data_IF_955144361556
#
_entry.id   IF_955144361556
#
_cell.length_a   1.000
_cell.length_b   1.000
_cell.length_c   1.000
_cell.angle_alpha   90.00
_cell.angle_beta   90.00
_cell.angle_gamma   90.00
#
_symmetry.space_group_name_H-M   'P 1'
#
loop_
_entity.id
_entity.type
_entity.pdbx_description
1 polymer ?
#
# COMPACT_ATOMS: atom_id res chain seq x y z
N UNK A 1 1.52 -6.67 25.96
CA UNK A 1 0.86 -5.56 26.84
C UNK A 1 0.73 -4.60 25.84
N UNK A 2 -0.75 -4.28 25.41
CA UNK A 2 -1.39 -2.64 24.64
C UNK A 2 -0.70 -1.70 25.39
N UNK A 3 -0.14 -0.88 25.00
CA UNK A 3 0.53 0.78 25.37
C UNK A 3 -0.97 1.29 25.72
N UNK A 4 -1.09 1.48 27.36
CA UNK A 4 -2.54 2.36 27.71
C UNK A 4 -2.66 3.51 26.83
N UNK A 5 -1.53 4.10 25.88
CA UNK A 5 -1.99 5.33 25.43
C UNK A 5 -1.81 5.24 24.18
N UNK A 6 -2.13 3.56 23.49
CA UNK A 6 -2.43 3.40 22.12
C UNK A 6 -3.93 3.76 21.80
N UNK A 7 -4.18 4.69 20.52
CA UNK A 7 -5.84 5.13 20.09
C UNK A 7 -6.74 3.91 20.52
N UNK A 8 -7.76 3.22 20.53
CA UNK A 8 -8.74 2.57 20.23
C UNK A 8 -8.97 1.92 18.71
N UNK A 9 -9.37 1.30 18.71
CA UNK A 9 -9.77 0.95 16.94
C UNK A 9 -10.83 1.82 16.61
N UNK A 10 -12.11 2.12 17.04
CA UNK A 10 -13.07 3.01 17.14
C UNK A 10 -12.10 4.30 16.70
N UNK A 11 -11.34 4.74 17.48
CA UNK A 11 -10.53 6.40 17.28
C UNK A 11 -9.74 6.09 16.20
N UNK A 12 -9.08 5.07 15.89
CA UNK A 12 -8.32 5.23 14.78
C UNK A 12 -9.36 4.88 13.51
N UNK A 13 -10.15 4.29 13.82
CA UNK A 13 -11.51 4.38 12.48
C UNK A 13 -12.30 5.69 12.51
N UNK A 14 -12.03 6.40 13.48
CA UNK A 14 -12.72 7.85 12.80
C UNK A 14 -11.73 8.92 12.75
N UNK A 15 -10.70 9.48 13.33
CA UNK A 15 -10.26 10.11 13.49
C UNK A 15 -8.72 10.20 12.75
N UNK A 16 -7.66 9.16 12.24
CA UNK A 16 -7.09 8.91 11.56
C UNK A 16 -6.40 9.45 10.39
N UNK A 17 -5.53 10.22 10.01
CA UNK A 17 -5.19 11.31 9.19
C UNK A 17 -5.53 13.02 9.35
N UNK A 18 -6.34 12.63 10.79
CA UNK A 18 -6.32 14.36 10.98
C UNK A 18 -5.41 15.20 11.68
N UNK A 19 -5.06 16.34 11.15
CA UNK A 19 -3.90 16.89 11.38
C UNK A 19 -4.26 18.23 11.11
N UNK A 20 -4.44 19.10 12.44
CA UNK A 20 -5.02 20.11 12.59
C UNK A 20 -3.72 21.31 12.02
N UNK A 21 -2.63 21.24 11.93
CA UNK A 21 -1.77 22.18 11.71
C UNK A 21 -1.43 21.76 9.84
N UNK A 22 -2.15 20.84 9.25
CA UNK A 22 -1.82 20.59 7.78
C UNK A 22 -3.17 20.88 7.63
N UNK A 23 -2.99 21.53 6.30
CA UNK A 23 -4.14 21.63 5.28
C UNK A 23 -5.16 22.92 5.44
N UNK A 24 -4.30 23.72 6.22
CA UNK A 24 -5.43 25.14 7.40
C UNK A 24 -6.08 24.84 7.88
N UNK A 25 -6.29 23.67 8.51
CA UNK A 25 -6.98 22.94 9.82
C UNK A 25 -7.84 21.86 8.99
N UNK A 26 -7.97 21.30 7.94
CA UNK A 26 -9.21 20.98 7.33
C UNK A 26 -9.45 19.60 8.48
N UNK A 27 -10.89 19.27 8.87
CA UNK A 27 -11.11 18.55 9.86
C UNK A 27 -11.09 16.93 8.87
N UNK A 28 -11.10 16.57 7.42
CA UNK A 28 -10.75 15.91 6.95
C UNK A 28 -9.87 15.94 6.16
N UNK A 29 -8.48 15.50 5.87
CA UNK A 29 -7.35 15.63 4.82
C UNK A 29 -8.16 15.46 3.39
N UNK A 30 -7.72 16.72 2.63
CA UNK A 30 -8.09 16.77 0.99
C UNK A 30 -7.97 15.60 0.36
N UNK A 31 -8.67 15.73 -0.76
CA UNK A 31 -8.55 15.03 -1.92
C UNK A 31 -7.64 15.19 -2.83
N UNK A 32 -6.20 14.54 -2.69
CA UNK A 32 -5.35 14.83 -3.97
C UNK A 32 -5.79 14.22 -5.67
N UNK A 33 -6.32 15.10 -6.46
CA UNK A 33 -6.27 14.66 -8.12
C UNK A 33 -5.56 14.81 -8.97
N UNK A 34 -4.49 15.74 -8.61
CA UNK A 34 -3.79 15.92 -9.45
C UNK A 34 -2.30 14.72 -9.60
N UNK A 35 -1.46 14.84 -10.57
CA UNK A 35 -0.82 13.82 -11.09
C UNK A 35 0.59 13.84 -11.07
N UNK A 36 0.80 15.37 -10.45
CA UNK A 36 2.56 15.91 -10.49
C UNK A 36 2.41 16.75 -9.07
N UNK A 37 3.55 17.11 -8.66
CA UNK A 37 3.49 17.79 -7.50
C UNK A 37 4.91 18.55 -7.33
N UNK A 38 4.62 19.59 -7.72
CA UNK A 38 5.89 21.15 -7.27
C UNK A 38 7.22 20.99 -6.80
N UNK A 39 8.02 21.34 -6.44
CA UNK A 39 9.47 21.83 -5.91
C UNK A 39 9.52 22.57 -5.57
N UNK A 40 10.19 22.90 -4.26
CA UNK A 40 10.08 24.33 -3.58
C UNK A 40 11.63 24.94 -4.26
N UNK A 41 12.73 24.11 -4.66
CA UNK A 41 14.00 24.33 -5.00
C UNK A 41 14.91 23.26 -6.17
N UNK A 42 15.58 23.66 -6.16
CA UNK A 42 16.71 22.09 -6.66
C UNK A 42 17.06 20.73 -5.75
N UNK A 43 17.65 21.88 -4.66
CA UNK A 43 17.96 20.77 -3.09
C UNK A 43 16.67 19.81 -2.43
N UNK A 44 15.54 20.71 -3.03
CA UNK A 44 13.76 19.66 -2.87
C UNK A 44 13.59 18.95 -3.90
N UNK A 45 14.74 18.75 -5.18
CA UNK A 45 14.15 17.80 -6.18
C UNK A 45 15.53 16.95 -5.39
N UNK A 46 16.47 17.14 -5.38
CA UNK A 46 17.47 16.35 -5.67
C UNK A 46 17.24 15.02 -3.85
N UNK A 47 17.13 15.51 -3.16
CA UNK A 47 16.69 15.22 -2.24
C UNK A 47 15.07 13.53 -2.32
N UNK A 48 14.21 14.73 -3.24
CA UNK A 48 13.13 13.74 -3.18
C UNK A 48 13.29 12.61 -4.41
N UNK A 49 14.73 13.30 -4.83
CA UNK A 49 14.92 11.82 -6.08
C UNK A 49 15.92 10.76 -5.86
N UNK A 50 16.54 10.95 -4.89
CA UNK A 50 17.32 10.70 -3.53
C UNK A 50 16.45 9.24 -2.45
N UNK A 51 15.61 9.71 -2.66
CA UNK A 51 14.60 9.14 -1.54
C UNK A 51 13.08 9.21 -1.95
N UNK A 52 12.71 8.70 -2.89
CA UNK A 52 11.22 8.44 -2.91
C UNK A 52 10.16 8.36 -2.72
N UNK A 53 10.64 7.79 -1.30
CA UNK A 53 9.14 8.10 -0.19
C UNK A 53 9.22 8.97 0.65
N UNK A 54 10.15 9.90 0.46
CA UNK A 54 10.16 11.25 1.12
C UNK A 54 8.82 12.02 1.05
N UNK A 55 8.24 11.80 -0.08
CA UNK A 55 7.15 13.04 -0.78
C UNK A 55 6.55 12.77 -1.61
N UNK A 56 5.48 13.07 -2.20
CA UNK A 56 5.03 12.79 -3.21
C UNK A 56 5.66 13.67 -4.46
N UNK A 57 6.26 13.13 -5.26
CA UNK A 57 6.61 13.49 -6.49
C UNK A 57 5.39 13.55 -7.62
N UNK A 58 4.89 12.13 -7.66
CA UNK A 58 3.90 11.63 -8.86
C UNK A 58 3.08 10.74 -8.43
N UNK A 59 1.48 10.99 -8.74
CA UNK A 59 0.38 10.48 -7.94
C UNK A 59 0.90 8.69 -7.68
N UNK A 60 1.02 8.17 -9.33
CA UNK A 60 1.60 7.00 -9.66
C UNK A 60 2.86 6.24 -8.51
N UNK A 61 3.17 6.80 -7.88
CA UNK A 61 4.25 6.31 -6.64
C UNK A 61 3.78 6.82 -5.93
N UNK A 62 3.23 7.85 -5.09
CA UNK A 62 2.62 8.39 -4.11
C UNK A 62 1.77 9.43 -4.28
N UNK A 63 0.66 9.62 -3.39
CA UNK A 63 -0.63 10.48 -3.49
C UNK A 63 -0.47 10.21 -2.04
N UNK A 64 -0.66 11.82 -1.53
CA UNK A 64 -1.08 11.93 0.08
C UNK A 64 -2.70 11.34 0.45
N UNK A 65 -3.38 11.25 -0.38
CA UNK A 65 -4.80 10.83 -0.16
C UNK A 65 -4.53 9.36 0.05
N UNK A 66 -4.08 8.49 -1.26
CA UNK A 66 -3.70 6.93 -0.90
C UNK A 66 -2.75 6.42 0.31
N UNK A 67 -1.92 7.38 0.44
CA UNK A 67 -0.85 7.20 1.73
C UNK A 67 -1.52 7.25 2.94
N UNK A 68 -2.64 8.20 3.43
CA UNK A 68 -3.15 7.99 4.35
C UNK A 68 -4.44 7.08 4.67
N UNK A 69 -5.04 6.40 3.83
CA UNK A 69 -5.34 5.35 3.48
C UNK A 69 -4.55 3.73 3.41
N UNK A 70 -3.35 3.78 3.27
CA UNK A 70 -2.07 3.16 3.45
C UNK A 70 -2.21 2.95 5.11
N UNK A 71 -1.55 3.96 5.60
CA UNK A 71 -1.01 3.81 6.60
C UNK A 71 -2.31 3.38 7.62
N UNK A 72 -3.47 4.23 7.53
CA UNK A 72 -4.48 3.82 8.13
C UNK A 72 -4.81 2.49 8.39
N UNK A 73 -4.74 1.55 7.02
CA UNK A 73 -5.19 0.23 6.95
C UNK A 73 -3.42 -0.46 8.15
N UNK A 74 -2.90 0.00 7.73
CA UNK A 74 -1.77 -0.87 8.28
C UNK A 74 -2.01 -0.29 10.05
N UNK A 75 -2.27 0.54 10.10
CA UNK A 75 -2.83 0.73 11.65
C UNK A 75 -3.78 -0.02 12.29
N UNK A 76 -4.49 -0.49 11.76
CA UNK A 76 -5.89 -1.15 11.88
C UNK A 76 -5.95 -2.60 12.00
N UNK A 77 -4.61 -2.92 11.17
CA UNK A 77 -4.29 -4.56 11.20
C UNK A 77 -3.13 -4.79 12.21
N UNK A 78 -2.63 -4.13 12.39
CA UNK A 78 -1.09 -4.46 13.65
C UNK A 78 -1.41 -3.57 15.06
N UNK A 79 -2.45 -3.08 15.28
CA UNK A 79 -2.46 -2.32 16.98
C UNK A 79 -1.53 -2.86 17.77
N UNK A 80 -0.36 -2.88 17.32
CA UNK A 80 0.33 -3.47 18.46
C UNK A 80 2.24 -3.28 17.34
N UNK A 81 2.21 -3.30 16.12
CA UNK A 81 3.28 -3.39 15.45
C UNK A 81 3.35 -2.09 14.55
N UNK A 82 4.87 -1.81 14.40
CA UNK A 82 5.14 -0.43 13.81
C UNK A 82 5.66 -0.78 12.51
N UNK A 83 5.94 -2.14 12.31
CA UNK A 83 7.14 -2.65 10.87
C UNK A 83 5.69 -3.34 9.87
N UNK A 84 4.66 -2.63 9.52
CA UNK A 84 3.80 -3.12 8.32
C UNK A 84 3.42 -1.98 7.69
N UNK A 85 3.39 -2.29 6.48
CA UNK A 85 3.01 -1.31 5.36
C UNK A 85 2.01 -1.75 4.45
N UNK A 86 0.96 -1.06 4.47
CA UNK A 86 -0.24 -1.46 3.68
C UNK A 86 0.39 -0.72 1.94
N UNK A 87 -0.13 -1.25 1.27
CA UNK A 87 -0.62 -0.61 -0.12
C UNK A 87 -1.24 -0.85 -0.88
N UNK A 88 -2.27 -0.03 -1.59
CA UNK A 88 -3.29 -0.07 -1.89
C UNK A 88 -3.28 -0.14 -3.47
N UNK A 89 -4.12 -1.14 -4.43
CA UNK A 89 -4.02 -1.54 -5.61
C UNK A 89 -5.55 -1.41 -6.07
N UNK A 90 -5.45 -0.92 -7.60
CA UNK A 90 -6.97 -0.98 -8.36
C UNK A 90 -7.74 -2.00 -8.20
N UNK A 91 -7.93 -3.09 -7.74
CA UNK A 91 -8.52 -4.20 -7.51
C UNK A 91 -7.76 -5.53 -6.73
N UNK A 92 -8.54 -6.13 -6.17
CA UNK A 92 -7.89 -7.04 -5.21
C UNK A 92 -7.26 -8.09 -5.85
N UNK A 93 -7.44 -8.58 -7.02
CA UNK A 93 -6.26 -8.86 -8.23
C UNK A 93 -5.16 -8.56 -8.18
N UNK A 94 -5.14 -7.38 -8.61
CA UNK A 94 -4.04 -6.25 -8.75
C UNK A 94 -2.97 -6.78 -7.25
N UNK A 95 -3.96 -6.89 -6.29
CA UNK A 95 -2.84 -6.95 -4.96
C UNK A 95 -2.97 -8.41 -5.12
N UNK A 96 -3.41 -9.41 -5.61
CA UNK A 96 -2.92 -10.74 -5.34
C UNK A 96 -1.63 -11.02 -6.26
N UNK A 97 -2.06 -10.49 -7.86
CA UNK A 97 -0.34 -10.70 -8.39
C UNK A 97 0.59 -9.90 -8.07
N UNK A 98 0.36 -8.90 -7.86
CA UNK A 98 1.75 -7.63 -7.74
C UNK A 98 2.27 -8.54 -6.35
N UNK A 99 1.99 -9.08 -5.37
CA UNK A 99 2.78 -9.95 -4.02
C UNK A 99 3.11 -11.25 -4.80
N UNK A 100 2.27 -12.01 -5.54
CA UNK A 100 2.61 -12.93 -6.08
C UNK A 100 3.96 -13.17 -6.80
N UNK A 101 3.80 -12.40 -7.71
CA UNK A 101 4.98 -12.16 -9.22
C UNK A 101 5.86 -11.26 -8.28
N UNK A 102 5.97 -10.09 -6.88
CA UNK A 102 7.39 -9.82 -6.39
C UNK A 102 8.40 -11.13 -6.09
N UNK A 103 7.62 -12.23 -5.40
CA UNK A 103 8.06 -13.25 -4.70
C UNK A 103 8.69 -14.13 -5.46
N UNK A 104 8.33 -14.18 -6.42
CA UNK A 104 8.37 -15.67 -7.05
C UNK A 104 9.35 -15.27 -8.85
N UNK A 105 10.22 -16.13 -8.98
CA UNK A 105 10.55 -16.41 -10.17
C UNK A 105 10.73 -17.67 -11.07
N UNK A 106 10.79 -17.67 -12.12
CA UNK A 106 10.87 -19.06 -12.97
C UNK A 106 11.34 -20.31 -12.38
N UNK A 107 10.63 -21.05 -12.04
CA UNK A 107 11.28 -22.48 -11.82
C UNK A 107 10.72 -22.34 -9.93
N UNK A 108 10.14 -21.72 -9.41
CA UNK A 108 10.13 -21.91 -8.56
C UNK A 108 8.76 -22.48 -7.87
N UNK A 109 7.89 -22.62 -6.43
CA UNK A 109 6.73 -23.32 -6.56
C UNK A 109 5.76 -22.50 -6.00
N UNK A 110 4.34 -22.42 -6.23
CA UNK A 110 3.75 -21.86 -5.36
C UNK A 110 2.24 -23.03 -4.51
N UNK A 111 2.10 -22.89 -3.20
CA UNK A 111 1.59 -23.90 -2.74
C UNK A 111 0.35 -22.73 -2.41
N UNK A 112 -0.87 -23.06 -2.81
CA UNK A 112 -2.19 -22.19 -2.78
C UNK A 112 -3.19 -23.39 -1.56
N UNK A 113 -4.02 -23.06 -0.98
CA UNK A 113 -5.48 -23.35 -0.80
C UNK A 113 -6.13 -24.03 -1.58
N UNK A 114 -6.88 -25.06 -1.69
CA UNK A 114 -7.69 -25.42 -2.41
C UNK A 114 -8.81 -24.72 -2.65
N UNK A 115 -9.25 -24.02 -2.43
CA UNK A 115 -10.60 -22.95 -2.13
C UNK A 115 -10.26 -21.87 -2.34
N UNK A 116 -8.99 -21.60 -3.23
CA UNK A 116 -8.74 -20.39 -3.43
C UNK A 116 -9.59 -19.02 -4.44
N UNK A 117 -9.76 -18.31 -4.58
CA UNK A 117 -10.76 -17.43 -5.13
C UNK A 117 -10.13 -17.91 -6.67
N UNK A 118 -11.70 -18.13 -7.54
CA UNK A 118 -11.51 -18.58 -8.61
C UNK A 118 -10.14 -17.99 -10.13
N UNK A 119 -10.33 -16.55 -9.99
CA UNK A 119 -9.47 -15.92 -10.43
C UNK A 119 -7.60 -15.97 -10.16
N UNK A 120 -8.20 -15.97 -8.90
CA UNK A 120 -6.56 -16.48 -8.02
C UNK A 120 -5.84 -18.03 -9.27
N UNK A 121 -6.96 -18.65 -8.47
CA UNK A 121 -7.11 -20.31 -9.18
C UNK A 121 -6.54 -20.14 -10.82
N UNK A 122 -6.99 -19.15 -11.40
CA UNK A 122 -6.47 -19.53 -13.03
C UNK A 122 -5.36 -18.50 -13.20
N UNK A 123 -5.19 -17.27 -12.28
CA UNK A 123 -3.94 -17.27 -12.59
C UNK A 123 -2.96 -18.01 -12.15
N UNK A 124 -2.92 -18.78 -11.40
CA UNK A 124 -2.04 -19.66 -10.59
C UNK A 124 -1.70 -20.72 -11.42
N UNK A 125 -2.72 -21.27 -11.96
CA UNK A 125 -2.70 -22.65 -12.98
C UNK A 125 -1.98 -22.41 -14.39
N UNK A 126 -2.83 -21.04 -15.45
CA UNK A 126 -2.99 -21.01 -16.34
C UNK A 126 -1.56 -19.52 -16.69
N UNK A 127 -1.38 -18.81 -15.84
CA UNK A 127 -0.71 -18.02 -16.28
C UNK A 127 0.70 -18.19 -15.92
N UNK A 128 0.95 -18.22 -14.68
CA UNK A 128 1.93 -18.43 -13.89
C UNK A 128 2.81 -20.01 -14.38
N UNK A 129 1.70 -21.32 -13.95
CA UNK A 129 2.69 -22.52 -14.69
C UNK A 129 2.93 -22.49 -16.32
N UNK A 130 1.94 -22.12 -16.95
CA UNK A 130 1.72 -22.37 -18.41
C UNK A 130 2.59 -21.40 -19.17
N UNK A 131 2.83 -19.98 -18.37
CA UNK A 131 3.77 -18.69 -19.03
C UNK A 131 4.59 -18.61 -18.71
N UNK A 132 4.83 -18.76 -16.97
CA UNK A 132 6.52 -18.16 -16.55
C UNK A 132 6.89 -19.53 -16.23
N UNK A 133 6.54 -20.78 -16.22
CA UNK A 133 7.11 -22.25 -15.58
C UNK A 133 7.59 -22.05 -13.90
N UNK A 134 6.54 -21.64 -13.31
CA UNK A 134 6.56 -21.88 -11.89
C UNK A 134 5.58 -23.08 -11.60
N UNK A 135 5.96 -24.12 -11.03
CA UNK A 135 5.06 -24.69 -9.91
C UNK A 135 4.12 -24.39 -9.35
N UNK A 136 2.75 -25.11 -9.16
CA UNK A 136 1.58 -24.96 -8.79
C UNK A 136 1.23 -26.01 -8.30
N UNK A 137 0.63 -26.15 -6.54
CA UNK A 137 -0.07 -27.10 -6.12
C UNK A 137 -1.23 -26.72 -5.24
#
# INVERSE_FOLDING_TARGET
MKDPHSPSVDTLMAHFGEDRTMYDGAVVPPVFQNSLFTFKDWDDIDAAFEDRTRRPIYTRLINPTTRIAEQKIAALATASRTDLEARLTASGMAAVSAVILHSICAGDHVVAVKNVYGPTNNFLNSYLREKMGVETT
#
